data_IF_142816879015
#
_entry.id   IF_142816879015
#
_cell.length_a   1.000
_cell.length_b   1.000
_cell.length_c   1.000
_cell.angle_alpha   90.00
_cell.angle_beta   90.00
_cell.angle_gamma   90.00
#
_symmetry.space_group_name_H-M   'P 1'
#
loop_
_entity.id
_entity.type
_entity.pdbx_description
1 polymer ?
#
# COMPACT_ATOMS: atom_id res chain seq x y z
N UNK A 1 -91.24 5.42 -21.41
CA UNK A 1 -91.21 3.75 -21.03
C UNK A 1 -89.70 3.26 -21.35
N UNK A 2 -89.38 2.04 -20.53
CA UNK A 2 -89.08 0.91 -21.27
C UNK A 2 -87.18 1.03 -20.84
N UNK A 3 -87.02 0.27 -19.62
CA UNK A 3 -85.91 -0.07 -19.30
C UNK A 3 -84.53 -0.63 -20.09
N UNK A 4 -83.60 -1.00 -20.22
CA UNK A 4 -82.78 -2.05 -20.73
C UNK A 4 -80.98 -1.90 -19.60
N UNK A 5 -81.11 -3.22 -19.27
CA UNK A 5 -80.33 -3.59 -17.88
C UNK A 5 -79.02 -4.13 -19.07
N UNK A 6 -77.96 -3.25 -18.44
CA UNK A 6 -76.39 -3.70 -19.03
C UNK A 6 -76.25 -4.55 -18.14
N UNK A 7 -75.62 -6.08 -18.47
CA UNK A 7 -74.82 -6.81 -17.69
C UNK A 7 -73.10 -6.89 -17.38
N UNK A 8 -72.83 -7.04 -16.65
CA UNK A 8 -72.00 -6.30 -16.24
C UNK A 8 -70.67 -7.88 -16.17
N UNK A 9 -69.79 -8.15 -17.18
CA UNK A 9 -68.94 -9.58 -17.45
C UNK A 9 -67.62 -9.12 -16.06
N UNK A 10 -67.85 -10.20 -15.22
CA UNK A 10 -66.37 -10.09 -14.22
C UNK A 10 -65.71 -10.10 -15.06
N UNK A 11 -64.35 -9.71 -14.91
CA UNK A 11 -63.14 -9.27 -15.67
C UNK A 11 -61.76 -10.04 -14.65
N UNK A 12 -60.75 -10.72 -15.17
CA UNK A 12 -60.08 -11.63 -14.82
C UNK A 12 -59.13 -10.73 -13.61
N UNK A 13 -59.10 -11.34 -12.09
CA UNK A 13 -58.04 -11.15 -11.38
C UNK A 13 -56.62 -11.79 -11.28
N UNK A 14 -56.46 -12.72 -12.30
CA UNK A 14 -55.43 -13.77 -12.27
C UNK A 14 -53.95 -13.16 -12.47
N UNK A 15 -53.45 -11.53 -12.95
CA UNK A 15 -52.55 -11.37 -13.38
C UNK A 15 -51.71 -10.87 -12.49
N UNK A 16 -52.35 -10.42 -11.08
CA UNK A 16 -51.29 -9.84 -10.02
C UNK A 16 -49.88 -10.02 -9.17
N UNK A 17 -50.46 -11.75 -9.14
CA UNK A 17 -49.64 -12.44 -7.91
C UNK A 17 -48.49 -13.45 -8.36
N UNK A 18 -48.40 -13.04 -10.44
CA UNK A 18 -46.81 -13.89 -11.04
C UNK A 18 -45.70 -12.70 -11.05
N UNK A 19 -46.16 -11.51 -10.88
CA UNK A 19 -45.52 -10.05 -11.01
C UNK A 19 -44.30 -10.02 -9.16
N UNK A 20 -45.61 -10.23 -8.22
CA UNK A 20 -45.22 -10.08 -7.04
C UNK A 20 -43.74 -11.39 -6.92
N UNK A 21 -43.94 -12.22 -7.26
CA UNK A 21 -42.71 -13.39 -7.02
C UNK A 21 -42.12 -13.23 -7.43
N UNK A 22 -41.41 -12.78 -9.08
CA UNK A 22 -40.34 -12.35 -9.46
C UNK A 22 -39.57 -11.21 -9.00
N UNK A 23 -40.06 -10.45 -8.47
CA UNK A 23 -39.34 -9.17 -8.02
C UNK A 23 -38.90 -9.50 -6.39
N UNK A 24 -39.81 -10.10 -5.56
CA UNK A 24 -38.75 -10.69 -4.67
C UNK A 24 -37.82 -11.80 -4.17
N UNK A 25 -37.83 -12.77 -5.87
CA UNK A 25 -36.32 -13.61 -6.60
C UNK A 25 -35.59 -12.67 -6.87
N UNK A 26 -35.35 -11.83 -7.21
CA UNK A 26 -33.75 -10.75 -7.24
C UNK A 26 -33.70 -10.08 -6.56
N UNK A 27 -34.43 -9.80 -5.46
CA UNK A 27 -33.81 -8.80 -4.28
C UNK A 27 -32.71 -9.83 -3.36
N UNK A 28 -32.99 -11.30 -3.36
CA UNK A 28 -31.78 -12.39 -2.98
C UNK A 28 -30.58 -12.41 -3.31
N UNK A 29 -30.07 -11.72 -4.83
CA UNK A 29 -28.94 -12.11 -5.50
C UNK A 29 -27.79 -11.20 -5.35
N UNK A 30 -28.48 -9.99 -4.59
CA UNK A 30 -27.10 -8.68 -4.48
C UNK A 30 -26.45 -8.55 -3.00
N UNK A 31 -26.78 -9.73 -2.50
CA UNK A 31 -25.41 -9.95 -1.09
C UNK A 31 -24.30 -10.17 -1.80
N UNK A 32 -23.51 -9.02 -1.94
CA UNK A 32 -22.13 -8.77 -2.62
C UNK A 32 -21.58 -9.23 -1.13
N UNK A 33 -20.61 -10.07 -0.94
CA UNK A 33 -19.56 -10.82 -0.39
C UNK A 33 -18.61 -9.54 0.00
N UNK A 34 -18.98 -8.03 0.78
CA UNK A 34 -18.14 -7.47 1.08
C UNK A 34 -16.82 -8.04 2.07
N UNK A 35 -15.62 -8.95 1.76
CA UNK A 35 -14.96 -9.69 2.10
C UNK A 35 -14.46 -7.97 3.60
N UNK A 36 -14.51 -8.90 4.51
CA UNK A 36 -13.95 -8.93 6.15
C UNK A 36 -12.72 -7.61 6.06
N UNK A 37 -12.84 -6.98 6.61
CA UNK A 37 -11.21 -6.25 6.71
C UNK A 37 -10.21 -7.08 7.73
N UNK A 38 -8.93 -7.75 7.27
CA UNK A 38 -8.38 -8.21 8.06
C UNK A 38 -8.15 -7.41 9.59
N UNK A 39 -8.03 -8.21 10.56
CA UNK A 39 -8.08 -7.84 12.03
C UNK A 39 -6.93 -8.24 12.62
N UNK A 40 -6.77 -7.23 13.60
CA UNK A 40 -5.33 -7.99 14.19
C UNK A 40 -5.67 -9.15 14.87
N UNK A 41 -4.42 -9.92 15.01
CA UNK A 41 -4.28 -11.36 15.46
C UNK A 41 -2.87 -11.29 16.77
N UNK A 42 -2.99 -11.54 17.91
CA UNK A 42 -2.49 -11.54 18.56
C UNK A 42 -2.00 -13.10 19.25
N UNK A 43 -2.29 -14.16 18.30
CA UNK A 43 -1.75 -14.95 18.55
C UNK A 43 -0.66 -15.45 18.86
N UNK A 44 0.15 -16.45 19.43
CA UNK A 44 1.94 -16.98 19.13
C UNK A 44 1.76 -17.26 17.76
N UNK A 45 0.63 -17.62 17.12
CA UNK A 45 0.84 -18.56 15.26
C UNK A 45 0.98 -17.49 14.55
N UNK A 46 0.08 -16.21 14.68
CA UNK A 46 0.35 -15.04 14.45
C UNK A 46 2.02 -14.47 13.95
N UNK A 47 1.88 -14.08 15.51
CA UNK A 47 3.49 -13.91 15.96
C UNK A 47 4.94 -14.93 15.27
N UNK A 48 4.80 -16.37 14.94
CA UNK A 48 5.59 -16.99 14.69
C UNK A 48 5.70 -16.96 13.06
N UNK A 49 4.25 -16.59 12.32
CA UNK A 49 4.24 -16.35 11.11
C UNK A 49 5.04 -15.28 10.57
N UNK A 50 4.43 -14.12 11.68
CA UNK A 50 5.87 -13.12 11.21
C UNK A 50 6.72 -13.37 10.98
N UNK A 51 7.43 -13.88 12.23
CA UNK A 51 8.72 -14.19 12.44
C UNK A 51 9.83 -14.87 10.69
N UNK A 52 8.58 -15.72 10.22
CA UNK A 52 9.02 -16.62 9.17
C UNK A 52 9.15 -16.06 8.31
N UNK A 53 8.44 -14.84 7.94
CA UNK A 53 7.94 -14.16 7.13
C UNK A 53 9.46 -12.79 7.13
N UNK A 54 9.83 -12.60 7.59
CA UNK A 54 10.87 -11.58 8.27
C UNK A 54 12.07 -12.57 7.91
N UNK A 55 12.21 -13.15 8.04
CA UNK A 55 13.40 -14.65 7.92
C UNK A 55 13.52 -14.74 6.29
N UNK A 56 12.17 -15.21 5.58
CA UNK A 56 12.22 -14.80 4.26
C UNK A 56 12.74 -13.82 3.43
N UNK A 57 12.11 -12.32 3.95
CA UNK A 57 12.10 -11.36 3.46
C UNK A 57 13.73 -10.73 3.48
N UNK A 58 14.26 -10.99 4.60
CA UNK A 58 15.21 -10.75 5.20
C UNK A 58 16.68 -11.22 3.94
N UNK A 59 16.44 -12.95 3.59
CA UNK A 59 17.16 -13.42 2.88
C UNK A 59 17.27 -12.99 1.46
N UNK A 60 16.71 -12.16 1.24
CA UNK A 60 16.05 -11.12 -0.43
C UNK A 60 17.50 -10.45 -0.50
N UNK A 61 18.96 -10.81 -1.34
CA UNK A 61 20.07 -10.24 -1.41
C UNK A 61 19.61 -9.40 -2.58
N UNK A 62 18.02 -9.01 -3.52
CA UNK A 62 18.02 -8.21 -4.58
C UNK A 62 16.78 -8.43 -4.52
N UNK A 63 16.68 -7.03 -4.66
CA UNK A 63 14.78 -6.77 -5.61
C UNK A 63 14.80 -5.34 -6.02
N UNK A 64 13.70 -5.55 -6.51
CA UNK A 64 12.98 -3.94 -7.38
C UNK A 64 12.04 -3.93 -7.01
N UNK A 65 11.35 -2.55 -7.06
CA UNK A 65 10.02 -2.17 -7.18
C UNK A 65 9.23 -0.83 -7.95
N UNK A 66 8.18 -0.95 -8.26
CA UNK A 66 7.95 0.28 -8.93
C UNK A 66 6.34 0.83 -8.72
N UNK A 67 6.35 1.85 -8.13
CA UNK A 67 5.83 2.59 -6.92
C UNK A 67 5.29 4.43 -7.99
N UNK A 68 4.04 4.55 -7.79
CA UNK A 68 3.69 5.62 -7.52
C UNK A 68 3.60 6.28 -5.74
N UNK A 69 4.01 7.43 -5.75
CA UNK A 69 4.31 8.52 -4.31
C UNK A 69 3.66 9.71 -4.28
N UNK A 70 2.19 9.83 -3.61
CA UNK A 70 1.73 11.00 -3.05
C UNK A 70 2.29 11.35 -1.70
N UNK A 71 2.76 12.69 -1.30
CA UNK A 71 3.11 13.49 -0.22
C UNK A 71 2.14 14.61 -0.03
N UNK A 72 1.49 14.63 1.24
CA UNK A 72 0.92 15.73 1.86
C UNK A 72 1.48 16.08 2.99
N UNK A 73 1.82 17.36 2.76
CA UNK A 73 2.54 18.36 4.04
C UNK A 73 2.09 19.44 4.30
N UNK A 74 0.87 19.24 5.00
CA UNK A 74 -0.39 20.99 5.24
C UNK A 74 -1.26 20.91 4.14
N UNK A 75 -0.97 22.21 3.41
CA UNK A 75 -1.52 22.47 2.29
C UNK A 75 -0.97 22.06 0.85
N UNK A 76 0.11 21.79 0.99
CA UNK A 76 1.25 20.92 -0.24
C UNK A 76 0.70 19.58 -0.46
N UNK A 77 0.76 19.50 -1.82
CA UNK A 77 0.68 18.23 -2.41
C UNK A 77 1.90 17.92 -3.44
N UNK A 78 2.82 16.72 -3.33
CA UNK A 78 3.59 16.13 -4.60
C UNK A 78 3.19 15.01 -4.72
N UNK A 79 3.67 14.11 -5.81
CA UNK A 79 3.25 13.40 -6.61
C UNK A 79 4.67 12.94 -7.64
N UNK A 80 5.09 11.66 -6.98
CA UNK A 80 6.04 10.55 -8.25
C UNK A 80 5.78 9.79 -8.76
N UNK A 81 7.12 9.24 -9.94
CA UNK A 81 6.94 7.48 -9.59
C UNK A 81 8.38 7.86 -9.03
N UNK A 82 8.57 6.59 -8.34
CA UNK A 82 9.62 5.93 -8.08
C UNK A 82 9.84 4.54 -8.55
N UNK A 83 11.04 4.34 -9.37
CA UNK A 83 11.95 3.03 -9.17
C UNK A 83 13.00 2.53 -8.00
N UNK A 84 12.91 1.78 -7.00
CA UNK A 84 13.74 1.68 -6.24
C UNK A 84 14.28 -0.19 -6.72
N UNK A 85 15.84 -0.07 -6.42
CA UNK A 85 16.30 -1.27 -7.03
C UNK A 85 17.32 -1.52 -5.53
N UNK A 86 17.45 -2.87 -5.48
CA UNK A 86 18.20 -3.52 -4.30
C UNK A 86 19.03 -4.37 -4.62
N UNK A 87 20.18 -4.29 -4.77
CA UNK A 87 21.11 -4.99 -5.00
C UNK A 87 22.62 -5.14 -3.76
N UNK A 88 23.16 -6.47 -3.85
CA UNK A 88 24.16 -6.60 -2.58
C UNK A 88 24.15 -5.33 -1.77
N UNK A 89 23.00 -5.20 -1.12
CA UNK A 89 23.06 -3.71 -0.07
C UNK A 89 22.89 -2.82 -0.49
N UNK A 90 23.55 -2.60 -1.56
CA UNK A 90 23.12 -1.11 -2.60
C UNK A 90 21.53 -0.65 -2.30
N UNK A 91 21.29 0.46 -2.27
CA UNK A 91 19.72 0.72 -2.64
C UNK A 91 20.15 2.01 -3.60
N UNK A 92 19.44 2.12 -4.62
CA UNK A 92 19.19 2.92 -5.91
C UNK A 92 17.85 3.15 -5.77
N UNK A 93 17.30 4.46 -5.59
CA UNK A 93 16.23 4.99 -5.58
C UNK A 93 16.03 6.05 -6.49
N UNK A 94 15.64 5.93 -7.94
CA UNK A 94 15.20 6.86 -8.89
C UNK A 94 13.86 7.85 -8.54
N UNK A 95 13.81 8.49 -8.93
CA UNK A 95 12.52 9.86 -8.06
C UNK A 95 12.06 10.42 -9.72
N UNK A 96 11.16 10.75 -10.41
CA UNK A 96 10.79 11.44 -11.40
C UNK A 96 9.18 12.18 -11.15
N UNK A 97 9.28 13.56 -11.06
CA UNK A 97 7.84 14.02 -10.37
C UNK A 97 7.49 13.65 -11.59
N UNK A 98 5.90 14.59 -11.72
CA UNK A 98 4.89 14.75 -13.10
C UNK A 98 5.46 14.98 -14.33
N UNK A 99 5.34 14.36 -15.85
CA UNK A 99 6.05 15.03 -16.77
C UNK A 99 7.42 15.23 -16.48
N UNK A 100 7.84 14.37 -15.77
CA UNK A 100 9.77 13.97 -15.62
C UNK A 100 10.03 15.38 -15.16
N UNK A 101 9.52 16.19 -14.63
CA UNK A 101 10.21 17.60 -14.35
C UNK A 101 10.32 17.51 -12.68
N UNK A 102 11.62 17.47 -12.14
CA UNK A 102 11.96 17.32 -10.65
C UNK A 102 12.30 16.09 -10.32
N UNK A 103 12.69 15.83 -9.39
CA UNK A 103 13.38 14.48 -8.97
C UNK A 103 14.85 14.05 -9.17
N UNK A 104 15.57 13.07 -8.98
CA UNK A 104 16.57 12.50 -8.75
C UNK A 104 17.05 11.23 -8.75
N UNK A 105 18.20 11.01 -8.19
CA UNK A 105 18.64 10.14 -7.90
C UNK A 105 19.45 9.56 -6.16
N UNK A 106 18.59 8.84 -5.55
CA UNK A 106 19.32 8.61 -4.29
C UNK A 106 19.86 7.29 -4.43
N UNK A 107 21.23 6.96 -4.03
CA UNK A 107 21.98 5.55 -3.34
C UNK A 107 22.32 5.80 -1.93
N UNK A 108 21.64 4.37 -1.54
CA UNK A 108 22.31 4.25 -0.13
C UNK A 108 23.78 3.17 -0.04
N UNK A 109 24.49 3.04 0.25
CA UNK A 109 25.54 1.91 0.75
C UNK A 109 25.34 1.35 1.71
N UNK A 110 25.97 0.26 1.83
CA UNK A 110 25.65 -0.44 2.86
C UNK A 110 26.58 -0.40 4.18
N UNK A 111 27.60 0.88 3.81
CA UNK A 111 27.92 1.43 5.21
C UNK A 111 27.20 2.74 5.62
N UNK A 112 26.17 2.85 4.99
CA UNK A 112 24.97 3.73 5.61
C UNK A 112 25.43 5.31 4.55
N UNK A 113 26.27 5.01 3.57
CA UNK A 113 26.16 6.58 3.07
C UNK A 113 25.03 6.93 2.73
N UNK A 114 24.88 7.75 2.41
CA UNK A 114 23.93 8.42 1.41
C UNK A 114 24.40 9.16 -0.06
N UNK A 115 23.98 9.23 -1.34
CA UNK A 115 23.95 10.30 -2.56
C UNK A 115 23.26 10.76 -2.80
N UNK A 116 22.96 11.66 -3.11
CA UNK A 116 21.52 12.52 -3.29
C UNK A 116 22.14 12.93 -4.96
N UNK A 117 21.88 12.95 -6.23
CA UNK A 117 22.07 13.87 -7.46
C UNK A 117 20.73 14.15 -8.06
N UNK A 118 20.36 15.16 -7.80
CA UNK A 118 19.11 15.81 -8.43
C UNK A 118 19.10 16.02 -10.02
N UNK A 119 18.09 15.95 -10.79
CA UNK A 119 17.89 16.24 -12.26
C UNK A 119 18.86 17.35 -12.84
N UNK A 120 18.97 17.79 -12.35
CA UNK A 120 19.79 19.51 -12.46
C UNK A 120 21.56 19.22 -12.52
N UNK A 121 21.78 17.63 -11.51
CA UNK A 121 23.04 17.16 -11.46
C UNK A 121 23.82 17.47 -10.64
N UNK A 122 23.24 18.22 -9.13
CA UNK A 122 23.51 18.68 -7.96
C UNK A 122 23.66 17.61 -7.39
N UNK A 123 24.74 17.64 -6.88
CA UNK A 123 25.41 16.66 -5.74
C UNK A 123 25.49 16.60 -4.34
N UNK A 124 25.03 15.60 -3.82
CA UNK A 124 24.96 15.88 -1.55
C UNK A 124 24.81 14.68 -1.20
N UNK A 125 26.33 14.73 -0.55
CA UNK A 125 26.05 13.14 0.45
C UNK A 125 26.06 13.64 1.76
N UNK A 126 25.63 12.58 2.57
CA UNK A 126 25.75 12.48 4.15
C UNK A 126 25.81 10.99 4.44
N UNK A 127 26.25 10.72 5.89
CA UNK A 127 25.86 9.80 6.77
C UNK A 127 24.63 9.43 7.01
N UNK A 128 23.72 10.37 7.03
CA UNK A 128 22.28 10.05 7.81
C UNK A 128 21.48 10.58 6.29
N UNK A 129 20.63 9.77 5.85
CA UNK A 129 20.04 9.99 4.53
C UNK A 129 18.52 10.58 4.56
N UNK A 130 18.12 10.56 5.55
CA UNK A 130 16.98 11.37 6.08
C UNK A 130 17.69 12.91 6.23
N UNK A 131 18.05 12.85 6.98
CA UNK A 131 18.63 14.65 6.85
C UNK A 131 18.88 14.70 5.53
N UNK A 132 19.74 14.13 4.62
CA UNK A 132 19.99 14.74 3.26
C UNK A 132 18.92 15.01 2.46
N UNK A 133 17.72 14.22 3.15
CA UNK A 133 16.64 14.51 2.23
C UNK A 133 15.65 15.60 2.26
N UNK A 134 15.64 15.42 3.90
CA UNK A 134 15.14 16.98 4.38
C UNK A 134 15.59 18.03 3.81
N UNK A 135 16.88 18.27 3.71
CA UNK A 135 17.69 19.33 3.67
C UNK A 135 17.41 19.51 1.56
N UNK A 136 17.11 18.58 0.85
CA UNK A 136 17.20 18.85 -0.39
C UNK A 136 15.71 18.95 -1.11
N UNK A 137 14.64 18.00 -0.12
CA UNK A 137 13.41 18.36 -0.57
C UNK A 137 12.88 19.02 0.71
N UNK A 138 12.87 19.59 1.79
CA UNK A 138 12.44 20.25 2.63
C UNK A 138 11.47 19.82 3.87
N UNK A 139 11.27 18.34 3.38
CA UNK A 139 10.38 17.45 3.94
C UNK A 139 10.95 16.24 4.56
N UNK A 140 11.16 16.35 5.67
CA UNK A 140 11.50 14.73 6.72
C UNK A 140 10.85 13.54 6.51
N UNK A 141 11.19 12.83 5.32
CA UNK A 141 10.91 11.54 4.73
C UNK A 141 11.76 10.75 5.50
N UNK A 142 11.13 9.62 5.72
CA UNK A 142 12.12 8.70 6.82
C UNK A 142 12.85 7.33 5.90
N UNK A 143 13.86 7.82 4.61
CA UNK A 143 14.51 6.66 3.43
C UNK A 143 14.78 5.69 4.83
N UNK A 144 15.19 5.69 5.31
CA UNK A 144 16.43 4.50 6.51
C UNK A 144 15.33 4.15 7.04
N UNK A 145 13.81 4.10 7.36
CA UNK A 145 12.95 3.64 8.05
C UNK A 145 12.37 2.60 7.08
N UNK A 146 11.88 3.55 5.70
CA UNK A 146 11.64 2.96 4.62
C UNK A 146 12.07 1.38 3.82
N UNK A 147 13.72 1.67 4.24
CA UNK A 147 14.43 0.55 4.04
C UNK A 147 13.71 -0.75 4.14
N UNK A 148 13.35 -0.84 5.41
CA UNK A 148 12.71 -2.46 5.77
C UNK A 148 10.98 -1.87 5.84
N UNK A 149 10.23 -0.95 5.79
CA UNK A 149 8.87 -0.66 5.90
C UNK A 149 8.62 -0.53 4.40
N UNK A 150 8.86 -0.65 3.38
CA UNK A 150 8.33 -0.97 2.13
C UNK A 150 7.88 -2.23 1.88
N UNK A 151 9.08 -3.72 2.78
CA UNK A 151 8.59 -4.88 2.62
C UNK A 151 7.88 -5.38 3.76
N UNK A 152 7.26 -4.46 4.57
CA UNK A 152 6.81 -4.59 5.48
C UNK A 152 7.37 -5.24 7.23
N UNK A 153 8.65 -5.28 7.27
CA UNK A 153 9.66 -5.43 7.80
C UNK A 153 10.00 -4.40 8.50
N UNK A 154 10.51 -4.04 9.98
CA UNK A 154 10.71 -4.13 11.18
C UNK A 154 12.35 -3.08 11.14
N UNK A 155 12.16 -1.87 11.08
CA UNK A 155 13.82 -1.16 11.77
C UNK A 155 14.59 -1.95 12.66
N UNK A 156 15.26 -2.90 12.77
CA UNK A 156 16.09 -3.27 13.91
C UNK A 156 16.28 -2.42 14.85
N UNK A 157 17.02 -1.35 14.45
CA UNK A 157 17.15 -0.54 15.61
C UNK A 157 16.01 0.27 16.64
N UNK A 158 15.08 -0.02 16.21
CA UNK A 158 14.02 0.73 16.68
C UNK A 158 13.15 0.36 17.24
N UNK A 159 12.44 0.58 18.98
CA UNK A 159 11.29 0.60 19.26
C UNK A 159 10.32 0.45 18.68
N UNK A 160 9.16 -0.69 18.46
CA UNK A 160 8.42 -0.24 17.79
C UNK A 160 7.30 -1.43 18.58
N UNK A 161 5.63 -0.77 18.01
CA UNK A 161 4.18 -1.70 18.12
C UNK A 161 3.91 -2.44 16.74
N UNK A 162 3.45 -3.59 16.66
CA UNK A 162 3.16 -4.05 15.29
C UNK A 162 2.01 -4.69 15.45
N UNK A 163 0.80 -4.52 14.90
CA UNK A 163 -0.18 -4.88 14.48
C UNK A 163 -0.08 -6.04 13.15
N UNK A 164 -0.35 -7.30 13.36
CA UNK A 164 -0.42 -8.03 12.28
C UNK A 164 -1.67 -9.45 12.05
N UNK A 165 -1.79 -9.71 11.02
CA UNK A 165 -3.20 -10.70 10.68
C UNK A 165 -2.83 -11.83 11.38
N UNK A 166 -3.60 -13.08 11.10
CA UNK A 166 -3.27 -14.21 11.23
C UNK A 166 -2.57 -14.83 10.36
N UNK A 167 -1.76 -14.35 9.31
CA UNK A 167 -1.22 -14.56 8.50
C UNK A 167 0.61 -14.32 8.37
N UNK A 168 0.48 -13.24 9.57
CA UNK A 168 1.75 -13.10 9.76
C UNK A 168 2.12 -11.30 9.14
N UNK A 169 1.46 -11.30 8.15
CA UNK A 169 1.28 -9.88 7.56
C UNK A 169 1.09 -8.26 8.44
N UNK A 170 2.02 -7.95 8.50
CA UNK A 170 1.57 -6.09 9.06
C UNK A 170 0.28 -5.62 8.63
N UNK A 171 -0.58 -4.98 9.69
CA UNK A 171 -1.63 -4.43 9.09
C UNK A 171 -1.34 -2.83 9.74
N UNK A 172 -0.37 -2.60 10.89
CA UNK A 172 0.27 -1.37 11.33
C UNK A 172 1.90 -1.99 11.79
N UNK A 173 2.54 -0.86 11.54
CA UNK A 173 3.62 -0.84 12.47
C UNK A 173 4.07 0.79 12.61
N UNK A 174 4.10 0.86 14.49
CA UNK A 174 4.33 2.10 15.12
C UNK A 174 6.11 1.96 15.37
N UNK A 175 6.70 3.40 14.23
CA UNK A 175 8.55 2.95 14.22
C UNK A 175 8.76 4.38 14.68
N UNK A 176 9.75 4.83 15.32
CA UNK A 176 10.38 6.35 15.13
C UNK A 176 9.52 7.59 15.11
N UNK A 177 8.20 7.69 15.88
CA UNK A 177 7.59 8.24 15.39
C UNK A 177 6.29 8.46 14.45
N UNK A 178 6.58 7.27 13.06
CA UNK A 178 5.59 7.01 12.51
C UNK A 178 4.56 5.86 12.58
N UNK A 179 3.46 6.19 11.88
CA UNK A 179 2.31 5.18 11.44
C UNK A 179 2.87 4.90 10.50
N UNK A 180 2.56 3.35 9.82
CA UNK A 180 3.00 2.72 8.84
C UNK A 180 1.53 1.71 8.65
N UNK A 181 0.66 1.98 8.01
CA UNK A 181 -0.34 0.98 7.73
C UNK A 181 -0.46 0.59 6.27
N UNK A 182 -0.77 -0.61 6.02
CA UNK A 182 -0.65 -1.61 5.07
C UNK A 182 -2.18 -2.39 4.42
N UNK A 183 -2.41 -1.38 3.49
CA UNK A 183 -3.79 -1.72 3.08
C UNK A 183 -4.19 -3.07 2.14
N UNK A 184 -3.17 -3.55 1.25
CA UNK A 184 -2.88 -4.47 0.39
C UNK A 184 -2.11 -4.97 0.53
N UNK A 185 -1.79 -6.04 -0.04
CA UNK A 185 -0.86 -7.45 -0.53
C UNK A 185 -0.80 -8.05 -1.87
N UNK A 186 0.08 -8.11 -1.80
CA UNK A 186 0.04 -9.19 -3.29
C UNK A 186 1.15 -10.17 -3.03
N UNK A 187 0.66 -11.64 -3.82
CA UNK A 187 1.43 -12.59 -3.40
C UNK A 187 2.12 -12.74 -4.83
N UNK A 188 4.00 -12.20 -4.54
CA UNK A 188 4.75 -12.69 -5.85
C UNK A 188 5.90 -13.89 -5.34
N UNK A 189 5.93 -14.64 -6.09
CA UNK A 189 7.57 -15.73 -6.25
C UNK A 189 6.62 -16.55 -4.24
N UNK A 190 5.70 -16.42 -3.96
CA UNK A 190 5.46 -17.11 -2.73
C UNK A 190 5.39 -16.45 -1.40
N UNK A 191 5.78 -15.26 -1.53
CA UNK A 191 5.84 -13.85 -0.73
C UNK A 191 4.88 -12.75 -0.61
N UNK A 192 3.86 -12.70 0.22
CA UNK A 192 2.70 -11.65 0.23
C UNK A 192 3.65 -10.55 0.58
N UNK A 193 3.91 -9.63 -0.43
CA UNK A 193 4.17 -8.05 -0.96
C UNK A 193 3.29 -7.01 -0.32
N UNK A 194 3.90 -5.90 0.38
CA UNK A 194 2.46 -4.77 0.70
C UNK A 194 2.58 -3.98 -1.20
N UNK A 195 1.00 -4.09 -1.67
CA UNK A 195 1.04 -3.01 -3.03
C UNK A 195 0.26 -1.74 -2.72
N UNK A 196 0.11 -1.41 -1.04
CA UNK A 196 -0.34 -0.38 -1.07
C UNK A 196 -0.19 0.09 0.69
N UNK A 197 0.40 1.60 1.14
CA UNK A 197 0.51 1.49 2.54
C UNK A 197 0.28 2.85 2.58
N UNK A 198 0.35 3.44 3.50
CA UNK A 198 0.55 5.24 4.07
C UNK A 198 1.08 5.27 5.23
N UNK A 199 2.10 6.20 4.95
CA UNK A 199 2.87 6.36 6.07
C UNK A 199 2.18 7.78 6.80
N UNK A 200 2.24 7.68 8.64
CA UNK A 200 2.15 9.18 8.63
C UNK A 200 2.78 9.77 10.12
N UNK A 201 2.97 10.89 9.84
CA UNK A 201 3.64 11.45 11.68
C UNK A 201 3.40 13.10 11.16
N UNK A 202 2.33 13.28 12.33
CA UNK A 202 2.74 14.79 12.93
C UNK A 202 2.43 16.06 11.18
N UNK A 203 1.17 15.54 10.51
CA UNK A 203 0.83 16.66 9.62
C UNK A 203 1.61 16.23 8.08
N UNK A 204 2.06 15.08 7.79
CA UNK A 204 2.54 14.66 7.04
C UNK A 204 2.15 13.49 6.96
N UNK A 205 1.84 13.16 5.54
CA UNK A 205 1.00 11.43 4.78
C UNK A 205 2.30 11.61 3.85
N UNK A 206 2.76 10.09 3.49
CA UNK A 206 3.04 9.33 2.56
C UNK A 206 2.27 8.85 1.91
N UNK A 207 1.75 8.34 0.85
CA UNK A 207 0.91 7.27 0.10
C UNK A 207 1.90 6.16 -0.72
N UNK A 208 1.99 5.48 -0.79
CA UNK A 208 2.63 4.47 -2.22
C UNK A 208 1.73 3.18 -2.30
N UNK A 209 1.67 3.31 -3.87
CA UNK A 209 1.32 2.63 -4.74
C UNK A 209 2.12 1.71 -5.42
N UNK A 210 2.53 0.33 -4.84
CA UNK A 210 3.64 -0.30 -5.44
C UNK A 210 2.79 -1.44 -6.82
N UNK A 211 3.09 -0.84 -7.80
CA UNK A 211 2.51 -1.60 -9.18
C UNK A 211 2.85 -2.60 -9.54
N UNK A 212 4.31 -2.63 -8.96
CA UNK A 212 5.74 -3.87 -9.40
C UNK A 212 6.28 -4.64 -8.76
N UNK A 213 6.41 -5.74 -8.16
CA UNK A 213 7.76 -5.97 -7.61
C UNK A 213 8.56 -6.98 -8.47
N UNK A 214 9.75 -7.07 -8.20
CA UNK A 214 10.61 -8.36 -8.76
C UNK A 214 11.79 -8.36 -7.48
N UNK A 215 11.66 -10.01 -6.88
CA UNK A 215 12.12 -10.61 -6.32
C UNK A 215 13.41 -11.41 -6.88
N UNK A 216 14.78 -11.45 -6.56
CA UNK A 216 15.69 -11.90 -7.23
C UNK A 216 15.96 -11.39 -8.03
N UNK A 217 17.39 -12.27 -8.58
CA UNK A 217 17.91 -12.24 -10.00
C UNK A 217 18.72 -11.04 -10.42
N UNK A 218 18.89 -10.65 -11.59
CA UNK A 218 19.80 -9.52 -12.30
C UNK A 218 18.71 -8.08 -12.34
N UNK A 219 18.43 -7.13 -11.19
CA UNK A 219 17.63 -6.28 -11.89
C UNK A 219 17.59 -5.38 -13.03
N UNK A 220 18.54 -5.85 -14.06
CA UNK A 220 19.03 -5.18 -15.24
C UNK A 220 17.25 -4.02 -16.07
#
# INVERSE_FOLDING_TARGET
MSRAAGMRKPGDLAGGARLAGLLVGLGLLLGGCAAPLPEADTSPAAEAAFEARTAQLEALDSWRLVARLGLASGEEYWSAQLNWRVQEGQHVLDLSGPMGRGGGRLTLSENGRALLVTRSGERFQAQDPDALVARVLGESIPVSGMVYWVRGLLHPEASYQLDVDADGRPLEIHQSGWTIEYNEFEEIDGLAMPVTMVLEREGVELRARIGRWQLGGDPS
#
